data_IF_947396402669
#
_entry.id   IF_947396402669
#
_cell.length_a   1.000
_cell.length_b   1.000
_cell.length_c   1.000
_cell.angle_alpha   90.00
_cell.angle_beta   90.00
_cell.angle_gamma   90.00
#
_symmetry.space_group_name_H-M   'P 1'
#
loop_
_entity.id
_entity.type
_entity.pdbx_description
1 polymer ?
#
# COMPACT_ATOMS: atom_id res chain seq x y z
N UNK A 1 -3.32 12.58 14.22
CA UNK A 1 -4.05 11.70 14.31
C UNK A 1 -4.01 11.09 12.38
N UNK A 2 -2.22 10.85 12.08
CA UNK A 2 -2.40 9.92 10.98
C UNK A 2 -2.82 8.82 10.75
N UNK A 3 -3.30 8.58 9.41
CA UNK A 3 -4.08 7.20 9.24
C UNK A 3 -5.56 7.19 9.44
N UNK A 4 -6.15 8.56 9.88
CA UNK A 4 -7.85 8.51 9.45
C UNK A 4 -8.05 8.39 8.27
N UNK A 5 -7.03 8.48 7.13
CA UNK A 5 -7.63 7.89 5.90
C UNK A 5 -7.06 6.78 5.02
N UNK A 6 -7.11 5.39 5.05
CA UNK A 6 -6.98 4.55 4.72
C UNK A 6 -7.26 4.97 2.77
N UNK A 7 -6.38 4.05 1.83
CA UNK A 7 -6.56 4.44 0.64
C UNK A 7 -6.89 2.91 -0.17
N UNK A 8 -8.08 2.71 -0.50
CA UNK A 8 -8.07 1.42 -1.62
C UNK A 8 -7.90 1.60 -2.84
N UNK A 9 -7.47 0.36 -3.50
CA UNK A 9 -6.75 0.12 -4.35
C UNK A 9 -7.51 -0.96 -5.06
N UNK A 10 -7.70 -0.63 -6.49
CA UNK A 10 -8.93 -1.62 -7.08
C UNK A 10 -7.56 -2.59 -8.01
N UNK A 11 -7.77 -3.96 -7.73
CA UNK A 11 -6.89 -4.62 -8.48
C UNK A 11 -7.58 -5.89 -9.19
N UNK A 12 -7.42 -6.07 -10.44
CA UNK A 12 -8.13 -6.66 -11.64
C UNK A 12 -6.78 -7.37 -12.71
N UNK A 13 -7.17 -8.46 -13.02
CA UNK A 13 -6.43 -8.58 -14.20
C UNK A 13 -6.82 -7.94 -15.86
N UNK A 14 -5.91 -7.96 -16.84
CA UNK A 14 -6.37 -7.36 -18.18
C UNK A 14 -6.86 -8.39 -18.94
N UNK A 15 -6.19 -9.84 -18.66
CA UNK A 15 -6.89 -11.04 -19.62
C UNK A 15 -7.08 -12.33 -18.83
N UNK A 16 -7.92 -13.19 -19.58
CA UNK A 16 -7.68 -14.15 -18.88
C UNK A 16 -6.90 -15.26 -18.74
N UNK A 17 -6.68 -15.62 -17.40
CA UNK A 17 -5.89 -16.73 -17.32
C UNK A 17 -5.80 -18.08 -17.66
N UNK A 18 -4.88 -19.04 -17.95
CA UNK A 18 -5.10 -20.56 -18.06
C UNK A 18 -4.74 -21.14 -17.00
N UNK A 19 -4.10 -20.65 -16.13
CA UNK A 19 -3.83 -21.15 -14.74
C UNK A 19 -4.21 -20.10 -13.86
N UNK A 20 -4.08 -20.59 -12.16
CA UNK A 20 -4.36 -19.86 -10.96
C UNK A 20 -3.35 -18.72 -10.84
N UNK A 21 -3.90 -17.76 -10.72
CA UNK A 21 -2.56 -16.40 -10.47
C UNK A 21 -2.73 -15.73 -8.87
N UNK A 22 -1.63 -15.99 -8.22
CA UNK A 22 -1.57 -15.63 -6.56
C UNK A 22 -0.73 -14.31 -6.95
N UNK A 23 -0.97 -13.40 -6.55
CA UNK A 23 -0.29 -11.90 -5.88
C UNK A 23 -0.16 -12.05 -5.01
N UNK A 24 1.36 -11.90 -4.89
CA UNK A 24 2.21 -11.63 -3.11
C UNK A 24 2.31 -9.98 -2.76
N UNK A 25 1.71 -9.38 -2.10
CA UNK A 25 1.74 -8.07 -1.71
C UNK A 25 2.99 -7.93 -0.62
N UNK A 26 3.95 -7.17 -0.76
CA UNK A 26 4.43 -7.03 0.35
C UNK A 26 4.69 -5.25 0.45
N UNK A 27 5.09 -5.35 1.40
CA UNK A 27 5.74 -3.29 1.34
C UNK A 27 7.03 -2.97 2.51
N UNK A 28 7.23 -1.92 3.06
CA UNK A 28 8.07 -1.20 3.75
C UNK A 28 7.32 -1.00 4.81
N UNK A 29 7.95 -0.20 6.12
CA UNK A 29 7.74 -0.18 7.08
C UNK A 29 6.79 0.88 8.02
N UNK A 30 6.56 1.47 6.48
CA UNK A 30 5.55 2.84 6.77
C UNK A 30 3.98 2.57 6.48
N UNK A 31 4.06 1.52 5.97
CA UNK A 31 2.18 1.36 5.09
C UNK A 31 2.01 -0.20 5.84
N UNK A 32 0.61 -0.24 5.94
CA UNK A 32 0.12 -1.56 5.80
C UNK A 32 -0.65 -2.47 4.73
N UNK A 33 -0.94 -3.47 4.14
CA UNK A 33 -2.08 -3.54 3.43
C UNK A 33 -2.62 -4.66 3.68
N UNK A 34 -4.15 -4.83 3.35
CA UNK A 34 -4.89 -6.10 3.19
C UNK A 34 -5.67 -6.00 2.22
N UNK A 35 -6.09 -7.15 1.54
CA UNK A 35 -5.09 -8.37 1.90
C UNK A 35 -3.50 -8.40 1.68
N UNK A 36 -2.65 -9.33 2.00
CA UNK A 36 -1.41 -9.23 1.50
C UNK A 36 -1.26 -10.47 0.69
N UNK A 37 -2.05 -11.19 0.22
CA UNK A 37 -2.36 -11.99 -1.12
C UNK A 37 -4.16 -11.84 -1.97
N UNK A 38 -3.81 -11.98 -2.69
CA UNK A 38 -5.12 -11.94 -3.83
C UNK A 38 -5.21 -13.26 -4.92
N UNK A 39 -6.15 -13.76 -5.04
CA UNK A 39 -5.70 -14.75 -5.88
C UNK A 39 -7.14 -14.18 -7.33
N UNK A 40 -6.76 -14.76 -8.60
CA UNK A 40 -7.58 -14.57 -9.81
C UNK A 40 -7.12 -16.10 -10.59
N UNK A 41 -8.77 -16.04 -11.28
CA UNK A 41 -8.87 -17.35 -11.42
C UNK A 41 -9.66 -17.39 -13.32
N UNK A 42 -9.10 -18.26 -13.99
CA UNK A 42 -9.93 -17.68 -15.12
C UNK A 42 -11.33 -17.23 -15.33
N UNK A 43 -12.43 -17.30 -13.46
CA UNK A 43 -14.23 -16.87 -13.79
C UNK A 43 -13.72 -16.12 -13.18
N UNK A 44 -12.68 -15.13 -12.34
CA UNK A 44 -12.83 -13.75 -11.67
C UNK A 44 -11.99 -13.11 -12.09
N UNK A 45 -11.44 -13.72 -12.75
CA UNK A 45 -9.73 -12.08 -13.06
C UNK A 45 -10.45 -10.86 -13.38
N UNK A 46 -11.38 -10.74 -14.01
CA UNK A 46 -12.04 -9.11 -14.24
C UNK A 46 -13.02 -8.28 -12.95
N UNK A 47 -13.02 -9.80 -12.33
CA UNK A 47 -13.96 -8.88 -10.88
C UNK A 47 -12.90 -8.03 -9.69
N UNK A 48 -13.13 -6.72 -9.98
CA UNK A 48 -12.32 -6.12 -9.05
C UNK A 48 -12.15 -6.88 -7.57
N UNK A 49 -10.57 -6.81 -6.80
CA UNK A 49 -10.93 -6.94 -5.35
C UNK A 49 -9.76 -5.96 -4.88
N UNK A 50 -10.54 -5.47 -3.71
CA UNK A 50 -10.11 -4.37 -3.05
C UNK A 50 -8.83 -4.38 -1.94
N UNK A 51 -7.61 -3.80 -2.31
CA UNK A 51 -6.17 -3.61 -1.67
C UNK A 51 -6.51 -2.31 -0.64
N UNK A 52 -6.63 -2.74 0.87
CA UNK A 52 -6.80 -1.48 1.21
C UNK A 52 -5.56 -1.10 2.02
N UNK A 53 -5.04 -0.28 1.71
CA UNK A 53 -3.59 0.36 2.33
C UNK A 53 -3.80 1.63 3.24
N UNK A 54 -2.70 1.26 4.38
CA UNK A 54 -3.10 2.45 5.85
C UNK A 54 -1.96 2.78 5.80
N UNK A 55 -1.72 4.12 6.23
CA UNK A 55 -0.38 3.90 6.87
C UNK A 55 -0.02 3.82 8.51
N UNK A 56 1.09 3.65 8.79
CA UNK A 56 1.44 3.18 10.28
C UNK A 56 0.48 4.53 11.36
N UNK A 57 -0.03 4.32 11.73
CA UNK A 57 0.12 5.92 12.61
C UNK A 57 1.65 5.57 13.79
N UNK A 58 2.20 6.89 13.50
CA UNK A 58 3.27 7.16 14.57
C UNK A 58 3.27 8.46 15.16
N UNK A 59 3.82 9.04 16.36
CA UNK A 59 3.83 10.01 16.82
C UNK A 59 5.21 11.09 16.86
N UNK A 60 5.59 10.77 15.60
CA UNK A 60 6.40 11.77 14.92
C UNK A 60 5.81 12.83 14.40
N UNK A 61 6.29 14.35 14.34
CA UNK A 61 5.11 14.79 13.12
C UNK A 61 6.48 15.04 12.27
N UNK A 62 6.50 14.13 10.86
CA UNK A 62 7.70 14.36 10.33
C UNK A 62 7.50 15.87 9.31
N UNK A 63 8.56 16.50 8.85
CA UNK A 63 8.41 18.27 8.64
C UNK A 63 8.24 17.63 7.07
N UNK A 64 8.61 16.07 6.39
CA UNK A 64 8.80 16.27 4.55
C UNK A 64 7.70 15.04 4.51
N UNK A 65 7.30 15.09 2.98
CA UNK A 65 6.50 14.21 2.82
C UNK A 65 7.06 12.67 2.73
N UNK A 66 6.63 11.86 3.33
CA UNK A 66 7.12 10.43 3.56
C UNK A 66 6.61 9.34 2.59
N UNK A 67 7.49 8.58 1.97
CA UNK A 67 7.09 7.56 1.11
C UNK A 67 6.97 6.04 1.08
N UNK A 68 6.27 5.44 0.77
CA UNK A 68 6.55 3.67 0.91
C UNK A 68 6.58 3.28 -0.18
N UNK A 69 6.93 1.69 -0.72
CA UNK A 69 6.50 1.02 -1.71
C UNK A 69 5.36 -0.10 -1.12
N UNK A 70 4.72 -0.62 -2.72
CA UNK A 70 3.86 -1.87 -2.64
C UNK A 70 4.41 -2.46 -3.45
N UNK A 71 5.22 -3.88 -3.24
CA UNK A 71 5.75 -4.39 -4.45
C UNK A 71 5.02 -6.01 -4.42
N UNK A 72 4.27 -6.11 -5.83
CA UNK A 72 3.51 -7.49 -6.21
C UNK A 72 4.27 -8.38 -6.64
N UNK A 73 4.60 -9.44 -6.13
CA UNK A 73 5.36 -10.49 -6.95
C UNK A 73 3.97 -11.61 -7.22
N UNK A 74 3.84 -11.77 -8.73
CA UNK A 74 3.16 -13.00 -9.29
C UNK A 74 3.60 -13.84 -9.59
N UNK A 75 2.27 -15.21 -8.86
CA UNK A 75 3.13 -16.73 -9.45
C UNK A 75 2.11 -17.13 -10.05
N UNK A 76 2.52 -17.93 -11.08
CA UNK A 76 1.10 -18.77 -11.88
C UNK A 76 1.89 -19.81 -12.73
N UNK A 77 1.37 -20.90 -13.22
CA UNK A 77 2.06 -21.84 -14.58
C UNK A 77 1.42 -20.98 -15.50
N UNK A 78 0.65 -20.16 -15.57
CA UNK A 78 0.62 -18.96 -16.93
C UNK A 78 2.28 -18.38 -17.18
N UNK A 79 2.41 -18.77 -18.16
CA UNK A 79 3.44 -17.97 -18.85
C UNK A 79 3.61 -16.35 -19.05
N UNK A 80 2.43 -16.15 -19.24
CA UNK A 80 1.86 -14.95 -19.77
C UNK A 80 1.47 -13.90 -18.29
N UNK A 81 2.09 -14.31 -17.15
CA UNK A 81 1.82 -13.85 -15.75
C UNK A 81 3.20 -14.10 -15.14
N UNK A 82 4.37 -15.02 -15.51
CA UNK A 82 4.92 -15.81 -14.48
C UNK A 82 6.13 -14.44 -14.37
N UNK A 83 6.52 -13.24 -15.18
CA UNK A 83 7.35 -12.88 -15.14
C UNK A 83 7.21 -10.89 -14.63
N UNK A 84 5.61 -11.04 -13.94
CA UNK A 84 5.05 -9.99 -13.52
C UNK A 84 6.13 -9.53 -12.06
N UNK A 85 6.86 -8.38 -12.03
CA UNK A 85 6.91 -7.71 -10.51
C UNK A 85 6.53 -6.65 -10.92
N UNK A 86 5.46 -5.89 -9.66
CA UNK A 86 5.08 -4.69 -9.74
C UNK A 86 5.51 -3.91 -8.48
N UNK A 87 6.20 -2.64 -8.95
CA UNK A 87 6.70 -1.73 -7.79
C UNK A 87 5.87 -0.35 -7.69
N UNK A 88 4.97 -0.31 -6.69
CA UNK A 88 4.41 0.93 -6.60
C UNK A 88 4.66 1.79 -5.65
N UNK A 89 5.33 2.95 -5.84
CA UNK A 89 5.77 4.06 -4.96
C UNK A 89 4.00 4.49 -4.30
N UNK A 90 4.30 4.69 -3.05
CA UNK A 90 2.66 5.55 -1.96
C UNK A 90 3.60 6.51 -1.43
N UNK A 91 2.36 8.07 -1.74
CA UNK A 91 2.84 8.80 -0.64
C UNK A 91 2.02 9.02 0.42
N UNK A 92 2.65 8.76 1.40
CA UNK A 92 1.97 9.29 3.21
C UNK A 92 1.40 10.73 3.62
N UNK A 93 0.74 11.08 3.36
CA UNK A 93 0.18 12.38 3.97
C UNK A 93 0.25 12.15 5.04
N UNK A 94 1.20 13.55 6.07
CA UNK A 94 1.50 13.56 7.57
C UNK A 94 0.21 14.73 7.94
N UNK A 95 -0.27 14.28 9.19
CA UNK A 95 -1.77 14.72 9.85
C UNK A 95 -1.17 15.23 10.85
N UNK A 96 -0.48 14.74 11.38
CA UNK A 96 0.31 15.37 13.17
C UNK A 96 0.01 16.91 13.05
N UNK A 97 -0.55 17.12 14.52
CA UNK A 97 -0.24 18.53 14.15
C UNK A 97 1.37 19.02 14.93
N UNK A 98 1.80 19.75 14.18
CA UNK A 98 2.71 20.40 14.19
C UNK A 98 3.11 20.57 15.74
N UNK A 99 3.38 19.96 16.96
CA UNK A 99 4.06 21.32 18.18
C UNK A 99 4.71 22.03 17.51
N UNK A 100 3.96 22.93 17.68
CA UNK A 100 3.92 24.68 18.32
C UNK A 100 4.99 24.73 19.21
N UNK A 101 5.94 24.95 19.10
CA UNK A 101 7.27 25.40 20.44
C UNK A 101 6.89 26.22 20.96
N UNK A 102 6.30 25.46 22.37
CA UNK A 102 5.95 26.90 23.26
C UNK A 102 7.20 27.65 24.00
N UNK A 103 7.21 28.86 23.24
CA UNK A 103 8.47 29.25 23.54
C UNK A 103 8.52 29.77 25.34
N UNK A 104 9.61 29.56 25.23
CA UNK A 104 10.26 29.36 26.83
C UNK A 104 10.75 31.18 26.53
N UNK A 105 10.26 32.00 26.76
CA UNK A 105 10.40 33.10 27.37
C UNK A 105 9.98 32.88 29.10
N UNK A 106 10.84 32.43 30.03
CA UNK A 106 11.06 32.61 31.20
C UNK A 106 12.65 33.38 30.90
N UNK A 107 12.45 35.01 31.47
CA UNK A 107 13.84 35.47 31.57
C UNK A 107 12.95 36.33 32.52
N UNK A 108 13.20 36.89 34.09
CA UNK A 108 12.51 37.94 34.90
C UNK A 108 11.48 38.11 35.38
#
# INVERSE_FOLDING_TARGET
AEGASGRTLSVKLTSRPMSRVRLIITTGTQIIVSPSEMFFSSTNYTEAQSLEVRAVDDVEVEEAEHFDSIRVQVESEDLGYQTLDILQVVRIAENDLSRTSKPIDRWG
#
